data_IF_676633101002
#
_entry.id   IF_676633101002
#
_cell.length_a   1.000
_cell.length_b   1.000
_cell.length_c   1.000
_cell.angle_alpha   90.00
_cell.angle_beta   90.00
_cell.angle_gamma   90.00
#
_symmetry.space_group_name_H-M   'P 1'
#
loop_
_entity.id
_entity.type
_entity.pdbx_description
1 polymer ?
#
# COMPACT_ATOMS: atom_id res chain seq x y z
N UNK A 1 -22.80 -17.37 10.45
CA UNK A 1 -22.88 -15.52 9.61
C UNK A 1 -22.98 -15.65 8.31
N UNK A 2 -22.29 -16.36 7.11
CA UNK A 2 -22.91 -16.38 5.91
C UNK A 2 -24.61 -16.89 5.50
N UNK A 3 -25.31 -17.05 6.25
CA UNK A 3 -26.72 -17.49 5.94
C UNK A 3 -27.66 -16.47 6.33
N UNK A 4 -26.66 -14.87 7.10
CA UNK A 4 -27.53 -13.78 7.48
C UNK A 4 -27.40 -13.10 6.27
N UNK A 5 -26.24 -12.86 5.56
CA UNK A 5 -25.92 -12.18 4.87
C UNK A 5 -27.22 -12.45 3.35
N UNK A 6 -26.93 -13.58 2.84
CA UNK A 6 -28.26 -13.98 1.74
C UNK A 6 -29.61 -13.86 2.14
N UNK A 7 -30.24 -13.41 3.73
CA UNK A 7 -31.23 -13.66 3.62
C UNK A 7 -31.83 -12.18 3.22
N UNK A 8 -30.71 -11.16 3.39
CA UNK A 8 -30.92 -9.41 2.91
C UNK A 8 -31.27 -9.24 1.63
N UNK A 9 -30.53 -10.38 0.55
CA UNK A 9 -30.87 -10.16 -0.83
C UNK A 9 -31.84 -10.88 -1.49
N UNK A 10 -32.43 -11.72 -0.46
CA UNK A 10 -33.78 -12.12 -1.31
C UNK A 10 -35.24 -11.81 -0.66
N UNK A 11 -34.94 -10.28 -0.38
CA UNK A 11 -36.80 -10.03 0.06
C UNK A 11 -36.95 -8.97 -0.91
N UNK A 12 -37.24 -9.14 -2.28
CA UNK A 12 -37.78 -8.62 -3.32
C UNK A 12 -37.67 -8.77 -4.35
N UNK A 13 -38.08 -10.46 -4.75
CA UNK A 13 -38.73 -10.85 -6.28
C UNK A 13 -39.69 -10.01 -5.96
N UNK A 14 -39.84 -8.89 -6.27
CA UNK A 14 -41.18 -7.66 -6.88
C UNK A 14 -40.38 -7.57 -8.57
N UNK A 15 -40.93 -8.12 -9.33
CA UNK A 15 -40.28 -7.49 -10.65
C UNK A 15 -40.82 -6.57 -11.13
N UNK A 16 -39.70 -5.50 -10.80
CA UNK A 16 -39.30 -4.33 -11.53
C UNK A 16 -39.49 -4.48 -13.01
N UNK A 17 -40.58 -4.77 -13.41
CA UNK A 17 -40.88 -4.49 -15.12
C UNK A 17 -39.73 -3.12 -15.20
N UNK A 18 -38.59 -3.24 -15.56
CA UNK A 18 -38.13 -1.61 -15.89
C UNK A 18 -38.58 -1.37 -17.53
N UNK A 19 -39.34 -0.45 -17.28
CA UNK A 19 -39.92 0.19 -18.54
C UNK A 19 -38.38 0.97 -19.79
N UNK A 20 -38.44 0.81 -20.54
CA UNK A 20 -37.06 1.07 -20.63
C UNK A 20 -37.70 2.73 -21.06
N UNK A 21 -36.69 3.36 -20.18
CA UNK A 21 -36.98 5.03 -20.10
C UNK A 21 -36.40 5.33 -21.08
N UNK A 22 -37.17 6.59 -21.89
CA UNK A 22 -36.92 7.10 -23.34
C UNK A 22 -35.72 7.89 -23.64
N UNK A 23 -34.76 7.97 -24.96
CA UNK A 23 -33.99 8.42 -24.78
C UNK A 23 -33.52 9.97 -24.08
N UNK A 24 -34.29 11.03 -24.05
CA UNK A 24 -34.83 12.11 -23.66
C UNK A 24 -34.59 12.21 -21.92
N UNK A 25 -35.51 10.81 -21.57
CA UNK A 25 -35.60 10.35 -19.87
C UNK A 25 -33.87 10.50 -19.40
N UNK A 26 -33.32 9.50 -20.46
CA UNK A 26 -32.32 9.28 -20.38
C UNK A 26 -30.80 10.20 -20.39
N UNK A 27 -31.54 11.45 -20.72
CA UNK A 27 -30.42 12.50 -20.87
C UNK A 27 -30.55 13.41 -19.41
N UNK A 28 -31.45 13.25 -19.09
CA UNK A 28 -31.99 13.96 -17.41
C UNK A 28 -31.55 13.25 -16.24
N UNK A 29 -30.99 12.16 -16.43
CA UNK A 29 -30.91 11.55 -15.27
C UNK A 29 -29.38 11.62 -15.08
N UNK A 30 -28.49 11.85 -13.94
CA UNK A 30 -26.80 11.72 -13.42
C UNK A 30 -26.73 10.66 -13.96
N UNK A 31 -25.21 11.01 -14.70
CA UNK A 31 -24.50 9.68 -15.09
C UNK A 31 -23.77 8.71 -14.28
N UNK A 32 -24.30 7.66 -14.20
CA UNK A 32 -24.05 6.42 -13.32
C UNK A 32 -22.75 5.73 -13.61
N UNK A 33 -22.04 5.60 -12.40
CA UNK A 33 -20.45 5.10 -12.96
C UNK A 33 -20.39 4.11 -11.75
N UNK A 34 -19.71 2.87 -11.93
CA UNK A 34 -18.91 1.85 -10.72
C UNK A 34 -17.60 2.38 -10.99
N UNK A 35 -17.03 2.47 -10.00
CA UNK A 35 -15.80 2.12 -9.56
C UNK A 35 -15.08 1.11 -8.96
N UNK A 36 -14.30 0.07 -9.36
CA UNK A 36 -13.73 -0.80 -8.59
C UNK A 36 -12.34 -0.73 -8.20
N UNK A 37 -12.52 -0.79 -6.76
CA UNK A 37 -11.42 -0.43 -6.23
C UNK A 37 -11.63 0.76 -5.33
N UNK A 38 -11.93 0.83 -4.11
CA UNK A 38 -11.85 2.09 -3.07
C UNK A 38 -10.26 2.52 -2.41
N UNK A 39 -9.24 2.11 -3.14
CA UNK A 39 -8.34 2.90 -2.89
C UNK A 39 -8.10 4.03 -3.12
N UNK A 40 -6.89 5.05 -3.29
CA UNK A 40 -6.23 6.64 -3.55
C UNK A 40 -6.95 6.66 -4.53
N UNK A 41 -6.69 5.91 -5.78
CA UNK A 41 -6.62 6.04 -6.96
C UNK A 41 -7.96 6.08 -7.44
N UNK A 42 -8.91 4.68 -7.14
CA UNK A 42 -10.76 5.03 -7.49
C UNK A 42 -11.54 6.02 -6.42
N UNK A 43 -10.94 6.65 -5.50
CA UNK A 43 -11.49 7.89 -4.49
C UNK A 43 -10.80 9.25 -5.36
N UNK A 44 -10.04 9.27 -5.81
CA UNK A 44 -9.32 10.78 -6.43
C UNK A 44 -10.44 10.47 -7.78
N UNK A 45 -10.60 9.50 -8.37
CA UNK A 45 -11.18 9.15 -9.68
C UNK A 45 -12.38 10.09 -9.89
N UNK A 46 -12.92 9.62 -8.64
CA UNK A 46 -14.44 10.06 -8.22
C UNK A 46 -14.47 11.43 -8.06
N UNK A 47 -13.47 11.98 -7.13
CA UNK A 47 -13.81 13.26 -6.95
C UNK A 47 -13.28 14.17 -7.98
N UNK A 48 -12.40 13.85 -9.19
CA UNK A 48 -12.40 14.27 -10.75
C UNK A 48 -13.88 14.43 -11.22
N UNK A 49 -14.20 13.23 -11.23
CA UNK A 49 -15.65 12.77 -12.04
C UNK A 49 -16.83 14.04 -11.67
N UNK A 50 -16.86 14.63 -10.15
CA UNK A 50 -17.40 15.55 -9.68
C UNK A 50 -17.17 16.68 -9.83
N UNK A 51 -15.95 16.85 -9.92
CA UNK A 51 -15.18 18.35 -10.50
C UNK A 51 -15.40 18.64 -12.48
N UNK A 52 -16.09 17.16 -12.99
CA UNK A 52 -15.69 17.33 -14.20
C UNK A 52 -16.71 18.49 -15.21
N UNK A 53 -16.65 18.86 -16.02
CA UNK A 53 -17.64 20.14 -16.76
C UNK A 53 -18.97 19.01 -16.75
N UNK A 54 -19.20 18.03 -17.06
CA UNK A 54 -20.70 16.55 -17.01
C UNK A 54 -21.20 16.99 -15.60
N UNK A 55 -20.26 16.90 -14.51
CA UNK A 55 -21.20 17.18 -13.39
C UNK A 55 -21.62 18.29 -13.19
N UNK A 56 -20.78 19.45 -13.37
CA UNK A 56 -21.17 20.64 -12.68
C UNK A 56 -22.01 21.43 -13.46
N UNK A 57 -22.23 21.37 -14.98
CA UNK A 57 -22.78 21.92 -15.92
C UNK A 57 -23.74 21.04 -16.65
N UNK A 58 -23.52 19.96 -16.14
CA UNK A 58 -24.85 18.43 -17.64
C UNK A 58 -25.55 18.24 -16.28
N UNK A 59 -25.68 16.79 -16.32
CA UNK A 59 -26.75 16.07 -15.60
C UNK A 59 -26.25 15.82 -14.69
N UNK A 60 -24.92 16.08 -13.87
CA UNK A 60 -24.77 15.56 -12.91
C UNK A 60 -23.80 13.88 -12.96
N UNK A 61 -23.25 13.77 -12.16
CA UNK A 61 -22.56 12.10 -11.72
C UNK A 61 -23.21 11.46 -10.41
N UNK A 62 -23.64 10.23 -10.35
CA UNK A 62 -23.64 9.37 -9.33
C UNK A 62 -22.67 8.27 -9.17
N UNK A 63 -21.99 8.02 -8.46
CA UNK A 63 -20.77 6.74 -8.38
C UNK A 63 -20.81 5.84 -7.12
N UNK A 64 -20.87 4.73 -7.97
CA UNK A 64 -20.80 3.77 -6.67
C UNK A 64 -19.31 3.02 -6.96
N UNK A 65 -18.90 3.10 -5.41
CA UNK A 65 -17.54 2.72 -5.19
C UNK A 65 -17.68 1.29 -4.77
N UNK A 66 -16.92 0.20 -5.29
CA UNK A 66 -16.82 -1.19 -5.06
C UNK A 66 -15.56 -1.34 -4.25
N UNK A 67 -15.44 -2.08 -2.99
CA UNK A 67 -14.64 -2.34 -2.73
C UNK A 67 -14.49 -4.14 -1.96
N UNK A 68 -13.53 -4.75 -2.48
CA UNK A 68 -13.59 -6.27 -2.06
C UNK A 68 -13.40 -6.77 -0.88
N UNK A 69 -12.24 -5.22 -0.19
CA UNK A 69 -12.47 -5.17 1.54
C UNK A 69 -13.62 -4.61 2.20
N UNK A 70 -14.00 -4.67 3.79
CA UNK A 70 -14.32 -4.40 4.23
C UNK A 70 -14.52 -2.71 4.12
N UNK A 71 -13.26 -2.59 4.36
CA UNK A 71 -12.70 -0.88 4.66
C UNK A 71 -11.95 -0.34 3.30
N UNK A 72 -12.16 0.74 2.84
CA UNK A 72 -11.43 1.40 2.16
C UNK A 72 -10.26 2.17 2.28
N UNK A 73 -9.52 2.71 1.34
CA UNK A 73 -8.10 3.03 1.37
C UNK A 73 -6.96 1.95 0.71
N UNK A 74 -7.56 0.91 0.44
CA UNK A 74 -6.87 0.32 -0.40
C UNK A 74 -4.84 0.16 0.46
N UNK A 75 -4.24 0.07 -0.20
CA UNK A 75 -2.73 0.45 0.13
C UNK A 75 -2.33 1.41 1.06
N UNK A 76 -3.03 2.85 1.19
CA UNK A 76 -2.73 3.57 2.51
C UNK A 76 -2.92 2.84 4.16
N UNK A 77 -4.00 1.76 3.83
CA UNK A 77 -4.73 0.95 5.32
C UNK A 77 -3.78 -0.13 5.28
N UNK A 78 -3.11 -0.97 3.98
CA UNK A 78 -2.56 -2.38 4.30
C UNK A 78 -1.48 -2.50 3.44
N UNK A 79 -0.54 -1.21 3.25
CA UNK A 79 0.62 -1.15 2.40
C UNK A 79 1.40 -0.07 3.05
N UNK A 80 1.41 0.90 3.86
CA UNK A 80 1.86 1.94 4.05
C UNK A 80 2.17 1.91 5.51
N UNK A 81 3.52 2.02 5.54
CA UNK A 81 4.34 1.02 6.70
C UNK A 81 3.61 1.76 8.66
N UNK A 82 3.54 1.28 9.54
CA UNK A 82 2.32 1.87 10.50
C UNK A 82 3.52 3.19 11.30
N UNK A 83 4.09 3.61 11.14
CA UNK A 83 5.23 4.50 11.50
C UNK A 83 5.37 5.40 10.59
N UNK A 84 4.63 5.68 9.47
CA UNK A 84 4.32 6.52 8.91
C UNK A 84 3.18 7.52 9.19
N UNK A 85 2.70 7.77 10.24
CA UNK A 85 1.17 8.46 10.39
C UNK A 85 1.19 9.91 9.57
N UNK A 86 2.38 10.43 8.72
CA UNK A 86 2.41 11.78 7.77
C UNK A 86 1.32 11.42 6.86
N UNK A 87 1.85 9.98 5.98
CA UNK A 87 1.71 9.59 4.88
C UNK A 87 -0.04 8.90 4.86
N UNK A 88 -0.11 8.13 5.86
CA UNK A 88 -1.52 7.80 6.60
C UNK A 88 -2.62 9.17 6.77
N UNK A 89 -2.26 10.29 7.14
CA UNK A 89 -3.06 11.44 7.36
C UNK A 89 -3.76 11.73 6.18
N UNK A 90 -3.22 11.42 4.65
CA UNK A 90 -4.23 11.43 3.51
C UNK A 90 -5.87 10.85 3.54
N UNK A 91 -6.02 10.09 4.54
CA UNK A 91 -7.12 9.51 4.74
C UNK A 91 -8.10 10.26 5.43
N UNK A 92 -7.43 11.66 5.58
CA UNK A 92 -8.75 12.67 5.91
C UNK A 92 -9.46 13.26 5.14
N UNK A 93 -8.18 13.19 3.70
CA UNK A 93 -8.34 14.10 2.67
C UNK A 93 -9.53 13.03 1.62
N UNK A 94 -9.44 11.57 1.98
CA UNK A 94 -10.01 10.34 1.19
C UNK A 94 -11.56 10.68 1.94
N UNK A 95 -11.77 10.70 2.84
CA UNK A 95 -12.95 10.68 3.78
C UNK A 95 -13.83 11.68 2.78
N UNK A 96 -13.06 13.01 2.83
CA UNK A 96 -14.04 14.18 2.33
C UNK A 96 -14.46 13.53 1.11
N UNK A 97 -13.95 12.80 0.47
CA UNK A 97 -14.48 12.38 -1.10
C UNK A 97 -15.69 11.85 -0.76
N UNK A 98 -15.49 10.18 0.13
CA UNK A 98 -16.16 9.20 0.61
C UNK A 98 -17.96 10.19 0.72
N UNK A 99 -17.43 10.85 2.02
CA UNK A 99 -18.77 11.90 2.46
C UNK A 99 -19.74 12.25 1.37
N UNK A 100 -19.53 13.06 0.40
CA UNK A 100 -19.89 13.25 -0.54
C UNK A 100 -21.44 12.72 -1.00
N UNK A 101 -22.51 13.15 -1.42
CA UNK A 101 -23.83 12.41 -1.52
C UNK A 101 -24.20 11.76 -3.07
N UNK A 102 -23.36 12.13 -3.75
CA UNK A 102 -22.74 11.66 -5.10
C UNK A 102 -22.05 10.61 -4.96
N UNK A 103 -21.59 9.95 -3.98
CA UNK A 103 -20.59 8.55 -3.57
C UNK A 103 -21.39 7.45 -2.69
N UNK A 104 -21.24 6.67 -3.49
CA UNK A 104 -21.45 5.54 -2.66
C UNK A 104 -20.35 4.49 -2.31
N UNK A 105 -20.07 3.85 -1.27
CA UNK A 105 -19.29 3.02 -0.88
C UNK A 105 -19.87 1.90 -0.91
N UNK A 106 -19.65 0.56 -1.36
CA UNK A 106 -19.68 -0.81 -1.55
C UNK A 106 -19.16 -1.82 -0.94
N UNK A 107 -18.75 -1.49 0.41
CA UNK A 107 -17.18 -2.88 0.74
C UNK A 107 -18.42 -4.59 0.48
N UNK A 108 -16.75 -5.16 0.73
CA UNK A 108 -16.98 -6.57 0.91
C UNK A 108 -17.83 -7.27 -0.71
N UNK A 109 -17.57 -6.53 -1.63
CA UNK A 109 -18.28 -7.30 -2.82
C UNK A 109 -17.07 -7.20 -3.95
N UNK A 110 -16.85 -8.63 -4.05
CA UNK A 110 -15.50 -8.82 -5.44
C UNK A 110 -16.19 -9.37 -6.49
N UNK A 111 -15.45 -8.34 -7.10
CA UNK A 111 -15.74 -7.75 -8.61
C UNK A 111 -14.97 -9.47 -9.24
N UNK A 112 -16.04 -10.05 -9.99
CA UNK A 112 -15.21 -11.44 -11.15
C UNK A 112 -16.15 -12.38 -9.63
N UNK A 113 -16.51 -12.31 -8.55
CA UNK A 113 -17.33 -13.25 -7.79
C UNK A 113 -18.96 -13.09 -7.30
N UNK A 114 -18.99 -11.51 -6.58
CA UNK A 114 -20.14 -11.39 -6.34
C UNK A 114 -20.60 -10.37 -7.42
N UNK A 115 -19.84 -9.48 -8.44
CA UNK A 115 -20.20 -8.91 -9.28
C UNK A 115 -19.24 -8.81 -10.65
N UNK A 116 -20.23 -9.26 -11.58
CA UNK A 116 -19.28 -9.50 -13.07
C UNK A 116 -19.26 -8.10 -13.75
N UNK A 117 -19.06 -7.82 -14.89
CA UNK A 117 -18.56 -6.93 -15.87
C UNK A 117 -20.14 -6.87 -16.95
N UNK A 118 -20.98 -7.64 -17.25
CA UNK A 118 -22.09 -7.89 -17.48
C UNK A 118 -23.33 -7.46 -16.54
N UNK A 119 -23.26 -7.65 -15.35
CA UNK A 119 -24.00 -7.04 -14.32
C UNK A 119 -23.63 -5.23 -14.55
N UNK A 120 -22.44 -4.83 -14.18
CA UNK A 120 -21.95 -3.77 -14.15
C UNK A 120 -22.53 -2.60 -15.25
N UNK A 121 -22.16 -3.57 -16.71
CA UNK A 121 -23.05 -3.00 -17.86
C UNK A 121 -24.27 -2.15 -17.80
N UNK A 122 -25.40 -3.33 -16.98
CA UNK A 122 -26.30 -3.26 -16.77
C UNK A 122 -27.07 -2.13 -16.38
N UNK A 123 -26.27 -2.04 -15.22
CA UNK A 123 -26.89 -0.37 -14.31
C UNK A 123 -25.99 0.59 -14.58
N UNK A 124 -24.89 1.02 -15.32
CA UNK A 124 -24.04 1.84 -15.37
C UNK A 124 -23.43 2.14 -16.60
N UNK A 125 -23.20 3.74 -16.93
CA UNK A 125 -23.06 4.42 -18.33
C UNK A 125 -21.39 4.03 -18.21
N UNK A 126 -20.47 4.03 -17.17
CA UNK A 126 -19.10 3.89 -17.58
C UNK A 126 -18.65 2.85 -16.18
N UNK A 127 -17.91 2.17 -16.72
CA UNK A 127 -17.00 1.36 -15.40
C UNK A 127 -15.22 1.98 -15.42
N UNK A 128 -14.77 1.67 -14.34
CA UNK A 128 -13.65 2.48 -13.93
C UNK A 128 -12.81 1.28 -13.23
N UNK A 129 -11.84 0.28 -13.66
CA UNK A 129 -11.07 -0.38 -12.82
C UNK A 129 -9.37 0.79 -12.05
N UNK A 130 -9.83 0.40 -10.62
CA UNK A 130 -8.15 1.09 -9.97
C UNK A 130 -7.98 -0.03 -8.72
N UNK A 131 -7.96 -1.16 -9.11
CA UNK A 131 -8.03 -2.36 -8.36
C UNK A 131 -6.16 -2.53 -7.32
N UNK A 132 -5.69 -1.94 -7.95
CA UNK A 132 -4.62 -1.55 -7.61
C UNK A 132 -3.49 -2.84 -7.86
N UNK A 133 -2.72 -3.01 -7.46
CA UNK A 133 -1.86 -4.92 -7.15
C UNK A 133 -1.74 -4.75 -6.04
N UNK A 134 -1.78 -6.09 -5.56
CA UNK A 134 -1.79 -7.14 -4.35
C UNK A 134 -0.85 -8.02 -4.49
N UNK A 135 0.34 -8.18 -5.23
CA UNK A 135 1.16 -9.49 -5.59
C UNK A 135 2.33 -8.93 -5.95
N UNK A 136 3.79 -9.70 -5.25
CA UNK A 136 4.94 -9.04 -5.68
C UNK A 136 5.03 -9.54 -7.01
N UNK A 137 5.78 -9.09 -7.91
CA UNK A 137 6.38 -9.54 -8.87
C UNK A 137 7.22 -10.96 -8.88
N UNK A 138 7.21 -11.62 -9.66
CA UNK A 138 7.46 -12.83 -9.24
C UNK A 138 9.95 -12.63 -9.83
N UNK A 139 10.36 -13.20 -8.51
CA UNK A 139 11.70 -13.40 -8.68
C UNK A 139 12.47 -14.48 -8.80
N UNK A 140 13.08 -14.25 -10.68
CA UNK A 140 13.28 -16.04 -10.53
C UNK A 140 15.16 -15.77 -10.25
N UNK A 141 15.12 -16.26 -9.26
CA UNK A 141 16.66 -16.42 -8.88
C UNK A 141 16.66 -17.52 -8.11
N UNK A 142 18.06 -18.44 -7.80
CA UNK A 142 18.27 -19.60 -7.52
C UNK A 142 17.25 -19.43 -5.56
N UNK A 143 17.22 -20.32 -5.19
CA UNK A 143 16.48 -20.46 -3.98
C UNK A 143 15.63 -19.45 -3.45
N UNK A 144 14.67 -18.80 -4.07
CA UNK A 144 13.34 -18.16 -4.32
C UNK A 144 12.37 -18.77 -3.35
N UNK A 145 11.88 -20.10 -3.62
CA UNK A 145 11.34 -21.21 -2.87
C UNK A 145 11.98 -21.65 -2.23
N UNK A 146 12.53 -21.54 -1.16
CA UNK A 146 13.36 -22.21 -0.30
C UNK A 146 12.43 -21.48 1.04
N UNK A 147 12.41 -22.38 1.87
CA UNK A 147 11.85 -22.20 3.34
C UNK A 147 12.37 -20.66 3.75
N UNK A 148 11.68 -19.87 4.28
CA UNK A 148 12.00 -18.64 4.83
C UNK A 148 12.48 -17.38 4.13
N UNK A 149 11.95 -17.72 2.38
CA UNK A 149 11.88 -16.99 1.65
C UNK A 149 10.13 -16.56 0.91
N UNK A 150 9.88 -14.89 1.74
CA UNK A 150 8.96 -14.39 1.90
C UNK A 150 8.57 -13.07 0.67
N UNK A 151 7.28 -13.42 0.54
CA UNK A 151 7.11 -11.95 -0.01
C UNK A 151 7.35 -10.52 0.67
N UNK A 152 7.53 -9.69 -0.08
CA UNK A 152 7.29 -8.17 0.74
C UNK A 152 5.98 -7.94 1.26
N UNK A 153 5.31 -7.77 0.02
CA UNK A 153 3.66 -7.93 0.13
C UNK A 153 2.66 -8.18 1.02
N UNK A 154 3.38 -9.87 1.50
CA UNK A 154 2.74 -10.71 2.31
C UNK A 154 3.01 -9.72 3.72
N UNK A 155 4.15 -9.95 4.15
CA UNK A 155 5.11 -8.92 5.48
C UNK A 155 4.18 -7.93 5.35
N UNK A 156 3.96 -6.98 4.24
CA UNK A 156 3.50 -5.75 4.52
C UNK A 156 1.70 -5.65 5.03
N UNK A 157 1.25 -6.25 4.40
CA UNK A 157 0.18 -7.13 4.59
C UNK A 157 -0.20 -7.45 6.25
N UNK A 158 0.76 -8.41 6.55
CA UNK A 158 0.75 -8.48 7.83
C UNK A 158 0.83 -7.69 8.94
N UNK A 159 1.70 -6.96 8.54
CA UNK A 159 2.18 -5.97 9.92
C UNK A 159 1.05 -4.77 10.25
N UNK A 160 0.13 -4.87 8.90
CA UNK A 160 -1.17 -3.79 8.68
C UNK A 160 -2.19 -4.68 8.57
N UNK A 161 -2.00 -5.39 9.35
CA UNK A 161 -3.56 -6.31 9.45
C UNK A 161 -4.24 -6.44 8.73
N UNK A 162 -3.96 -6.85 7.35
CA UNK A 162 -4.68 -7.33 5.76
C UNK A 162 -5.49 -8.64 6.44
N UNK A 163 -6.91 -8.77 6.55
CA UNK A 163 -7.43 -9.74 7.06
C UNK A 163 -7.55 -10.98 6.30
N UNK A 164 -6.56 -10.99 4.51
CA UNK A 164 -6.10 -12.43 4.49
C UNK A 164 -5.13 -12.83 4.02
N UNK A 165 -4.38 -12.51 5.30
CA UNK A 165 -2.79 -12.42 5.65
C UNK A 165 -2.89 -13.32 6.97
N UNK A 166 -2.18 -14.89 6.97
CA UNK A 166 -2.21 -15.29 8.27
C UNK A 166 -2.25 -14.00 9.20
N UNK A 167 -2.27 -14.22 11.41
CA UNK A 167 -2.16 -13.62 12.14
C UNK A 167 -1.14 -13.65 12.47
N UNK A 168 -0.13 -14.42 11.91
CA UNK A 168 1.07 -15.00 12.67
C UNK A 168 1.92 -14.66 11.52
N UNK A 169 3.08 -14.35 12.03
CA UNK A 169 4.76 -14.32 10.83
C UNK A 169 5.71 -14.71 11.55
N UNK A 170 6.52 -15.60 10.90
CA UNK A 170 7.38 -16.51 11.58
C UNK A 170 8.82 -15.39 11.76
N UNK A 171 9.06 -15.33 12.93
CA UNK A 171 9.95 -14.02 13.39
C UNK A 171 11.22 -15.01 14.25
N UNK A 172 11.75 -16.11 14.07
CA UNK A 172 12.59 -16.99 14.65
C UNK A 172 13.94 -16.71 13.67
N UNK A 173 14.29 -15.77 12.86
CA UNK A 173 15.44 -15.65 12.30
C UNK A 173 16.32 -14.48 12.79
N UNK A 174 17.60 -14.77 13.21
CA UNK A 174 18.81 -13.83 13.75
C UNK A 174 18.66 -12.56 12.72
N UNK A 175 19.08 -13.52 11.64
CA UNK A 175 19.64 -12.15 10.54
C UNK A 175 18.71 -12.71 9.53
N UNK A 176 18.25 -11.44 8.94
CA UNK A 176 17.15 -11.90 7.72
C UNK A 176 17.83 -10.66 6.71
N UNK A 177 17.66 -10.92 5.25
CA UNK A 177 17.89 -10.63 3.76
C UNK A 177 16.90 -10.10 3.56
N UNK A 178 16.69 -8.70 3.30
CA UNK A 178 16.03 -8.00 2.05
C UNK A 178 16.16 -7.47 0.86
N UNK A 179 15.98 -8.07 -0.26
CA UNK A 179 16.51 -8.29 -1.23
C UNK A 179 15.53 -6.54 -2.29
N UNK A 180 16.14 -5.32 -2.16
CA UNK A 180 15.45 -4.64 -2.93
C UNK A 180 15.95 -3.04 -2.22
N UNK A 181 15.82 -2.53 -2.86
CA UNK A 181 16.44 -0.56 -2.45
C UNK A 181 15.04 0.16 -3.06
N UNK A 182 14.09 0.09 -2.70
CA UNK A 182 13.10 0.88 -2.76
C UNK A 182 12.47 0.96 -1.22
N UNK A 183 11.61 1.94 -1.49
CA UNK A 183 10.84 2.76 0.03
C UNK A 183 10.30 1.02 0.91
N UNK A 184 9.65 0.75 -0.20
CA UNK A 184 9.11 -0.82 0.85
C UNK A 184 10.18 -1.77 1.55
N UNK A 185 11.22 -1.93 0.60
CA UNK A 185 12.40 -2.56 1.24
C UNK A 185 12.92 -2.07 2.30
N UNK A 186 13.30 -0.84 2.40
CA UNK A 186 13.54 -0.10 3.79
C UNK A 186 12.65 0.11 4.98
N UNK A 187 10.89 0.30 4.08
CA UNK A 187 9.91 -0.10 5.53
C UNK A 187 9.90 -1.50 6.08
N UNK A 188 9.81 -2.78 5.16
CA UNK A 188 10.57 -3.79 5.87
C UNK A 188 11.42 -4.57 6.53
N UNK A 189 13.04 -3.38 6.08
CA UNK A 189 14.07 -3.69 6.99
C UNK A 189 13.35 -3.09 8.28
N UNK A 190 13.13 -1.35 8.64
CA UNK A 190 12.95 -0.78 9.43
C UNK A 190 12.17 -1.50 10.71
N UNK A 191 10.87 -2.04 10.13
CA UNK A 191 9.61 -2.61 11.04
C UNK A 191 10.49 -3.98 11.41
N UNK A 192 11.05 -4.77 10.80
CA UNK A 192 11.71 -5.96 11.21
C UNK A 192 13.18 -5.98 11.96
N UNK A 193 13.48 -4.46 12.15
CA UNK A 193 14.78 -3.91 13.10
C UNK A 193 14.53 -3.25 14.12
N UNK A 194 13.54 -2.92 13.82
CA UNK A 194 12.48 -2.12 15.52
C UNK A 194 12.12 -2.94 16.45
N UNK A 195 11.89 -2.77 17.83
CA UNK A 195 11.23 -3.70 19.04
C UNK A 195 10.18 -3.32 18.31
N UNK A 196 9.26 -4.03 18.80
CA UNK A 196 7.91 -4.05 19.26
C UNK A 196 6.89 -2.49 20.19
N UNK A 197 7.56 -2.54 21.11
CA UNK A 197 7.48 -1.64 21.70
C UNK A 197 7.89 -0.15 21.32
N UNK A 198 8.72 -0.15 20.35
CA UNK A 198 8.80 1.43 19.71
C UNK A 198 8.14 1.19 18.30
N UNK A 199 7.26 0.07 18.07
CA UNK A 199 5.87 0.56 17.50
C UNK A 199 5.00 0.69 17.65
N UNK A 200 4.42 0.48 19.06
CA UNK A 200 3.29 0.39 20.00
C UNK A 200 2.62 1.64 19.66
N UNK A 201 2.95 2.76 19.71
CA UNK A 201 2.49 3.71 19.72
C UNK A 201 1.80 4.27 18.17
N UNK A 202 2.15 3.40 17.56
CA UNK A 202 1.69 3.40 16.24
C UNK A 202 0.32 2.54 16.15
N UNK A 203 -0.71 2.39 14.66
CA UNK A 203 -1.74 1.80 14.77
C UNK A 203 -1.30 0.25 13.97
N UNK A 204 -0.47 -0.09 14.84
CA UNK A 204 -0.32 -2.09 14.85
C UNK A 204 -1.09 -2.59 15.18
N UNK A 205 -2.09 -3.66 14.47
CA UNK A 205 -2.67 -5.21 15.67
C UNK A 205 -2.28 -5.28 16.50
N UNK A 206 -2.60 -5.60 17.46
CA UNK A 206 -2.61 -6.45 18.66
C UNK A 206 -1.49 -7.47 18.61
N UNK A 207 -1.97 -8.40 17.31
CA UNK A 207 -1.25 -9.61 17.14
C UNK A 207 -0.19 -9.09 16.53
N UNK A 208 0.60 -8.07 15.70
CA UNK A 208 1.56 -7.74 15.63
C UNK A 208 2.52 -7.54 16.11
N UNK A 209 2.24 -6.38 17.22
CA UNK A 209 2.53 -6.25 18.44
C UNK A 209 3.51 -7.22 19.34
N UNK A 210 2.63 -8.13 19.08
CA UNK A 210 2.85 -9.15 20.11
C UNK A 210 3.95 -10.24 19.41
N UNK A 211 3.75 -10.51 17.95
CA UNK A 211 4.93 -10.85 17.14
C UNK A 211 6.39 -10.06 16.82
N UNK A 212 6.32 -8.92 16.68
CA UNK A 212 7.23 -8.07 16.79
C UNK A 212 7.82 -7.79 18.35
N UNK A 213 7.03 -7.93 19.40
CA UNK A 213 8.04 -8.06 20.49
C UNK A 213 8.55 -9.46 20.76
N UNK A 214 8.49 -10.42 19.89
CA UNK A 214 9.13 -12.01 20.20
C UNK A 214 10.04 -12.11 19.06
N UNK A 215 10.71 -11.10 18.28
CA UNK A 215 11.07 -10.99 16.93
C UNK A 215 12.72 -11.20 17.42
N UNK A 216 12.97 -12.23 16.44
CA UNK A 216 14.71 -12.85 16.82
C UNK A 216 15.77 -12.21 16.39
N UNK A 217 14.98 -10.98 14.99
CA UNK A 217 16.17 -10.70 14.33
C UNK A 217 17.13 -9.63 15.11
N UNK A 218 18.25 -9.37 14.80
CA UNK A 218 19.00 -8.86 15.33
C UNK A 218 20.09 -8.15 14.44
N UNK A 219 20.01 -8.58 13.14
CA UNK A 219 20.72 -8.29 11.96
C UNK A 219 20.19 -8.10 11.00
N UNK A 220 19.68 -7.09 10.08
CA UNK A 220 18.94 -6.96 9.41
C UNK A 220 20.07 -6.42 7.93
N UNK A 221 19.84 -6.91 6.73
CA UNK A 221 20.85 -7.04 5.66
C UNK A 221 19.70 -6.45 4.51
N UNK A 222 19.94 -4.89 3.72
CA UNK A 222 19.38 -4.82 2.56
C UNK A 222 20.12 -5.24 1.46
N UNK A 223 19.79 -5.50 0.46
CA UNK A 223 20.92 -5.65 -1.23
C UNK A 223 19.91 -5.03 -2.02
N UNK A 224 21.20 -4.34 -2.60
CA UNK A 224 20.83 -3.78 -3.85
C UNK A 224 21.67 -4.72 -4.96
N UNK A 225 21.29 -4.57 -6.13
CA UNK A 225 22.22 -4.82 -7.38
C UNK A 225 23.21 -4.30 -8.13
N UNK A 226 22.69 -2.78 -7.24
CA UNK A 226 23.48 -1.78 -8.03
C UNK A 226 24.13 -0.60 -6.60
N UNK A 227 24.85 0.30 -6.87
CA UNK A 227 25.73 1.32 -6.08
C UNK A 227 24.07 2.33 -5.30
N UNK A 228 24.41 2.95 -4.88
CA UNK A 228 24.30 3.78 -3.81
C UNK A 228 23.13 4.84 -5.11
N UNK A 229 23.82 5.41 -6.02
CA UNK A 229 23.06 6.26 -6.61
C UNK A 229 21.98 5.32 -7.54
N UNK A 230 21.99 4.10 -7.27
CA UNK A 230 20.64 3.50 -8.32
C UNK A 230 19.87 3.16 -7.18
N UNK A 231 19.82 3.35 -6.16
CA UNK A 231 18.80 3.64 -4.90
C UNK A 231 17.51 4.21 -5.42
N UNK A 232 16.65 3.46 -4.99
CA UNK A 232 15.02 4.62 -5.56
C UNK A 232 14.45 4.56 -4.10
N UNK A 233 14.89 4.88 -2.58
CA UNK A 233 14.74 5.26 -1.79
C UNK A 233 14.23 6.42 -1.26
N UNK A 234 13.57 7.27 -0.81
CA UNK A 234 13.97 8.85 -0.58
C UNK A 234 14.66 8.95 0.64
N UNK A 235 15.39 10.37 0.33
CA UNK A 235 16.46 11.05 1.65
C UNK A 235 15.54 10.92 3.19
N UNK A 236 13.95 11.14 3.01
CA UNK A 236 13.29 11.05 4.40
C UNK A 236 13.12 9.54 4.85
N UNK A 237 13.16 8.26 3.90
CA UNK A 237 13.13 6.81 4.62
C UNK A 237 14.29 6.75 5.48
N UNK A 238 15.52 7.07 4.87
CA UNK A 238 17.07 6.95 5.44
C UNK A 238 16.94 7.85 6.60
N UNK A 239 16.37 8.94 6.68
CA UNK A 239 16.67 9.54 7.96
C UNK A 239 15.76 9.23 9.06
N UNK A 240 14.43 8.25 8.40
CA UNK A 240 13.55 7.62 9.36
C UNK A 240 14.41 6.32 10.15
N UNK A 241 15.41 5.78 9.37
CA UNK A 241 16.17 4.70 9.98
C UNK A 241 16.81 4.90 11.00
N UNK A 242 17.67 6.19 10.52
CA UNK A 242 18.64 6.79 11.47
C UNK A 242 18.37 7.52 12.95
N UNK A 243 16.89 7.71 12.86
CA UNK A 243 16.04 8.20 14.36
C UNK A 243 15.58 7.03 15.09
N UNK A 244 15.60 5.73 14.91
CA UNK A 244 15.25 5.01 15.59
C UNK A 244 16.13 4.61 16.96
N UNK A 245 15.57 4.66 18.15
CA UNK A 245 16.83 4.42 18.98
C UNK A 245 17.31 3.04 19.46
N UNK A 246 17.36 1.88 18.77
CA UNK A 246 17.16 0.59 18.32
C UNK A 246 18.33 0.15 17.41
N UNK A 247 18.05 1.05 16.59
CA UNK A 247 19.09 0.71 15.43
C UNK A 247 19.69 1.07 15.11
N UNK A 248 20.96 0.53 14.86
CA UNK A 248 22.08 1.04 14.38
C UNK A 248 22.40 0.65 13.02
N UNK A 249 22.00 1.32 11.66
CA UNK A 249 22.34 1.35 10.84
C UNK A 249 24.06 1.83 10.20
N UNK A 250 24.31 0.64 9.49
CA UNK A 250 25.93 0.50 9.21
C UNK A 250 26.16 0.48 7.48
N UNK A 251 26.68 1.10 6.70
CA UNK A 251 26.68 1.03 5.62
C UNK A 251 28.11 0.36 5.25
N UNK A 252 28.71 -0.33 4.85
CA UNK A 252 29.85 -1.33 4.42
C UNK A 252 30.40 -0.21 3.35
N UNK A 253 31.44 0.29 3.79
CA UNK A 253 32.56 1.12 2.90
C UNK A 253 32.51 1.17 1.58
N UNK A 254 33.13 -0.39 1.37
CA UNK A 254 33.54 -1.58 0.10
C UNK A 254 31.97 -1.56 -0.99
N UNK A 255 30.51 -0.69 0.03
CA UNK A 255 29.93 -1.11 -0.99
C UNK A 255 29.29 0.26 -1.72
N UNK A 256 30.30 1.12 -1.11
CA UNK A 256 30.25 2.90 -1.84
C UNK A 256 30.83 2.87 -3.28
N UNK A 257 30.51 2.81 -4.63
CA UNK A 257 31.08 2.68 -5.48
C UNK A 257 30.65 3.64 -6.49
N UNK A 258 31.30 4.35 -7.19
CA UNK A 258 30.42 5.06 -8.19
C UNK A 258 31.04 5.43 -9.35
N UNK A 259 30.40 4.52 -10.37
CA UNK A 259 30.63 4.80 -12.07
C UNK A 259 30.37 5.99 -12.50
N UNK A 260 31.15 6.21 -13.93
CA UNK A 260 30.50 7.58 -14.49
C UNK A 260 28.99 8.07 -14.65
N UNK A 261 28.18 6.69 -14.68
CA UNK A 261 26.68 6.52 -14.53
C UNK A 261 26.03 6.70 -13.07
N UNK A 262 27.17 6.76 -12.61
CA UNK A 262 26.65 6.95 -10.69
C UNK A 262 26.70 8.29 -10.80
N UNK A 263 27.85 9.09 -11.53
CA UNK A 263 28.05 10.23 -10.99
C UNK A 263 27.34 11.26 -11.75
N UNK A 264 26.66 10.85 -12.79
CA UNK A 264 25.66 11.66 -13.92
C UNK A 264 24.72 11.33 -12.86
N UNK A 265 24.35 10.80 -12.47
CA UNK A 265 22.86 10.47 -12.19
C UNK A 265 22.93 11.49 -11.01
N UNK A 266 23.62 11.35 -9.51
CA UNK A 266 23.83 12.46 -8.88
C UNK A 266 23.47 13.56 -9.38
N UNK A 267 24.49 14.52 -10.50
CA UNK A 267 24.41 15.41 -11.02
C UNK A 267 22.99 15.93 -11.64
N UNK A 268 22.54 14.92 -11.92
CA UNK A 268 21.10 15.11 -12.41
C UNK A 268 19.83 14.97 -11.64
N UNK A 269 19.47 14.52 -10.63
CA UNK A 269 19.04 14.67 -9.41
C UNK A 269 19.40 14.76 -8.28
N UNK A 270 18.90 16.11 -7.52
CA UNK A 270 19.44 16.62 -5.99
C UNK A 270 18.88 15.56 -5.32
N UNK A 271 17.47 14.25 -5.39
CA UNK A 271 17.57 13.24 -4.30
C UNK A 271 18.46 12.48 -4.62
N UNK A 272 18.89 11.56 -5.70
CA UNK A 272 20.23 10.76 -5.66
C UNK A 272 21.28 11.70 -4.95
N UNK A 273 21.28 12.81 -5.31
CA UNK A 273 22.34 13.19 -4.72
C UNK A 273 22.75 12.77 -2.96
N UNK A 274 21.59 13.70 -2.06
CA UNK A 274 21.00 13.10 -1.31
C UNK A 274 21.38 12.29 -0.26
N UNK A 275 20.85 10.73 -1.32
CA UNK A 275 20.44 9.30 -0.82
C UNK A 275 22.07 9.16 -0.85
N UNK A 276 22.83 9.50 -2.08
CA UNK A 276 24.38 9.14 -2.13
C UNK A 276 25.08 9.58 -0.99
N UNK A 277 24.79 11.05 -0.88
CA UNK A 277 25.80 11.77 0.60
C UNK A 277 25.62 10.99 2.01
N UNK A 278 24.40 10.67 2.39
CA UNK A 278 23.93 10.21 3.27
C UNK A 278 24.45 8.99 3.26
N UNK A 279 24.29 7.62 2.12
CA UNK A 279 25.06 6.63 2.59
C UNK A 279 26.65 6.91 2.49
N UNK A 280 26.96 7.41 1.88
CA UNK A 280 28.82 7.95 1.83
C UNK A 280 28.64 8.21 3.49
N UNK A 281 28.51 9.25 4.04
CA UNK A 281 28.70 9.74 5.59
C UNK A 281 28.60 8.53 6.38
N UNK A 282 26.94 8.07 6.16
CA UNK A 282 27.28 6.35 7.27
C UNK A 282 28.61 5.71 6.94
N UNK A 283 28.65 5.44 5.93
CA UNK A 283 30.35 4.33 5.44
C UNK A 283 31.43 4.84 6.66
N UNK A 284 31.67 5.85 6.80
CA UNK A 284 32.53 6.63 7.30
C UNK A 284 32.72 7.25 9.06
N UNK A 285 31.21 7.28 9.54
CA UNK A 285 30.55 7.44 10.62
C UNK A 285 31.49 6.09 12.01
N UNK A 286 31.61 6.63 13.03
CA UNK A 286 31.55 5.43 13.78
C UNK A 286 30.66 4.42 13.89
N UNK A 287 30.45 3.23 14.19
CA UNK A 287 29.47 2.72 15.05
C UNK A 287 29.17 2.46 16.32
N UNK A 288 27.85 3.01 16.28
CA UNK A 288 27.48 2.92 17.51
C UNK A 288 27.20 1.54 18.32
N UNK A 289 26.55 1.68 19.58
CA UNK A 289 26.50 -0.01 20.07
C UNK A 289 24.62 -0.04 20.15
N UNK A 290 23.82 0.29 19.22
CA UNK A 290 22.55 -0.15 19.52
C UNK A 290 22.08 -1.49 19.48
N UNK A 291 20.88 -1.90 20.08
CA UNK A 291 21.02 -3.53 19.97
C UNK A 291 20.59 -4.21 18.79
N UNK A 292 20.62 -3.64 17.47
CA UNK A 292 19.57 -4.19 16.45
C UNK A 292 20.98 -3.22 15.51
N UNK A 293 21.27 -4.35 14.46
CA UNK A 293 22.21 -3.49 13.67
C UNK A 293 21.35 -3.54 12.08
N UNK A 294 21.55 -2.99 11.27
CA UNK A 294 20.70 -2.57 9.80
C UNK A 294 21.97 -2.48 9.16
N UNK A 295 22.01 -3.05 7.95
CA UNK A 295 23.34 -3.18 7.23
C UNK A 295 22.68 -2.52 5.55
#
# INVERSE_FOLDING_TARGET
QRQKAQKIFMATEASISATPMSPEDNLLRPLQVAIIGAGPAGIYAADALMKSDTAVSGRGVSIDLFERMPAPFGLIRYGVAPDHPRIKGIITALHKVLDKPQVRLLGNIDYGTDITLDDLQSFYDAVIFSTGANADRALNIPGIDLDGSYGAADFVSWYDGHPDVPRTWPLDAEKVAVLGVGNVALDVARVLAKTGDELLPTEIPANVYEGLKNNKAVEVHVFGRRGPAQAKFTPLELRELDHSPTIEVIVDPEAIDYDEGSEQARRNSKQVDMVANTLQDWAIRDVGNRPHKLF
#
